data_IF_091220686126
#
_entry.id   IF_091220686126
#
_cell.length_a   1.000
_cell.length_b   1.000
_cell.length_c   1.000
_cell.angle_alpha   90.00
_cell.angle_beta   90.00
_cell.angle_gamma   90.00
#
_symmetry.space_group_name_H-M   'P 1'
#
loop_
_entity.id
_entity.type
_entity.pdbx_description
1 polymer ?
#
# COMPACT_ATOMS: atom_id res chain seq x y z
N UNK A 1 14.36 -0.06 0.05
CA UNK A 1 14.13 0.24 -1.87
C UNK A 1 12.31 0.85 -1.63
N UNK A 2 12.60 1.65 -2.65
CA UNK A 2 10.57 2.33 -2.84
C UNK A 2 10.04 1.38 -3.56
N UNK A 3 9.21 0.56 -3.43
CA UNK A 3 8.45 -0.05 -4.34
C UNK A 3 7.62 1.03 -5.50
N UNK A 4 7.24 0.53 -6.30
CA UNK A 4 6.77 0.83 -7.58
C UNK A 4 5.71 1.67 -7.30
N UNK A 5 4.94 2.52 -7.66
CA UNK A 5 3.87 3.18 -7.54
C UNK A 5 2.88 2.99 -8.40
N UNK A 6 1.36 1.72 -8.20
CA UNK A 6 0.86 1.73 -9.58
C UNK A 6 -0.38 2.45 -9.08
N UNK A 7 -1.21 2.23 -10.42
CA UNK A 7 -2.50 3.84 -10.15
C UNK A 7 -3.65 2.51 -10.64
N UNK A 8 -4.99 2.67 -10.32
CA UNK A 8 -6.27 1.97 -10.38
C UNK A 8 -7.10 3.07 -10.58
N UNK A 9 -7.71 2.86 -11.17
CA UNK A 9 -9.70 3.51 -11.28
C UNK A 9 -10.48 2.98 -10.55
N UNK A 10 -11.11 3.43 -9.83
CA UNK A 10 -11.79 3.03 -8.78
C UNK A 10 -12.85 4.10 -8.39
N UNK A 11 -14.43 3.83 -8.67
CA UNK A 11 -15.35 4.34 -8.75
C UNK A 11 -14.93 6.00 -9.36
N UNK A 12 -14.02 5.44 -10.71
CA UNK A 12 -14.10 7.04 -11.19
C UNK A 12 -13.32 7.79 -10.66
N UNK A 13 -12.33 7.49 -9.61
CA UNK A 13 -11.51 8.18 -9.23
C UNK A 13 -10.00 7.07 -9.43
N UNK A 14 -9.00 7.83 -9.95
CA UNK A 14 -7.38 7.30 -9.94
C UNK A 14 -7.00 7.44 -8.87
N UNK A 15 -6.72 6.14 -7.80
CA UNK A 15 -6.01 5.80 -6.63
C UNK A 15 -5.02 5.25 -7.10
N UNK A 16 -3.72 5.95 -6.64
CA UNK A 16 -2.33 5.46 -6.72
C UNK A 16 -2.05 4.92 -5.14
N UNK A 17 -1.61 3.55 -5.57
CA UNK A 17 -1.22 2.73 -4.62
C UNK A 17 0.38 1.85 -4.50
N UNK A 18 0.43 1.30 -3.46
CA UNK A 18 1.91 0.47 -3.65
C UNK A 18 1.16 -0.99 -3.30
N UNK A 19 1.97 -2.32 -4.16
CA UNK A 19 1.56 -3.63 -3.55
C UNK A 19 2.67 -4.68 -3.91
N UNK A 20 3.04 -5.28 -3.10
CA UNK A 20 4.08 -5.62 -3.20
C UNK A 20 3.84 -7.23 -2.63
N UNK A 21 4.65 -7.94 -2.63
CA UNK A 21 4.54 -9.65 -1.70
C UNK A 21 3.69 -10.34 -2.64
N UNK A 22 3.23 -12.09 -1.96
CA UNK A 22 2.50 -12.44 -2.44
C UNK A 22 1.85 -13.65 -1.41
N UNK A 23 0.56 -13.94 -1.36
CA UNK A 23 -0.27 -14.35 -0.11
C UNK A 23 -1.80 -13.88 0.26
N UNK A 24 -2.08 -13.68 1.24
CA UNK A 24 -3.17 -13.74 1.67
C UNK A 24 -3.00 -11.42 1.73
N UNK A 25 -4.15 -10.83 1.19
CA UNK A 25 -3.42 -9.26 1.31
C UNK A 25 -4.07 -8.89 2.54
N UNK A 26 -2.65 -7.96 2.93
CA UNK A 26 -2.76 -7.20 4.25
C UNK A 26 -2.95 -5.58 3.80
N UNK A 27 -3.92 -5.22 4.19
CA UNK A 27 -4.41 -3.91 3.26
C UNK A 27 -3.77 -2.41 4.27
N UNK A 28 -2.93 -1.83 4.22
CA UNK A 28 -2.79 -0.18 4.12
C UNK A 28 -3.37 0.56 4.27
N UNK A 29 -4.66 1.41 4.63
CA UNK A 29 -5.37 2.88 4.77
C UNK A 29 -4.49 3.93 5.94
N UNK A 30 -4.14 5.01 5.14
CA UNK A 30 -3.63 6.06 5.44
C UNK A 30 -5.21 7.07 6.47
N UNK A 31 -4.93 7.72 7.46
CA UNK A 31 -5.54 8.97 7.39
C UNK A 31 -5.42 10.32 6.90
N UNK A 32 -6.15 10.94 7.16
CA UNK A 32 -6.16 12.69 7.06
C UNK A 32 -4.93 13.37 8.03
N UNK A 33 -4.03 13.96 8.04
CA UNK A 33 -3.11 14.74 6.42
C UNK A 33 -2.38 13.69 6.40
N UNK A 34 -2.40 12.59 6.11
CA UNK A 34 -1.07 11.57 6.04
C UNK A 34 -1.15 11.03 4.58
N UNK A 35 -0.15 10.18 3.87
CA UNK A 35 -0.20 8.90 2.46
C UNK A 35 -0.26 8.06 3.00
N UNK A 36 0.38 7.07 2.22
CA UNK A 36 0.61 5.48 2.37
C UNK A 36 2.41 5.33 2.46
N UNK A 37 2.72 6.79 2.26
CA UNK A 37 4.34 6.74 2.98
C UNK A 37 4.60 6.90 4.74
N UNK A 38 3.13 6.88 5.35
CA UNK A 38 3.12 6.60 7.04
C UNK A 38 3.96 4.85 6.64
N UNK A 39 3.81 4.11 6.24
CA UNK A 39 3.90 2.57 6.15
C UNK A 39 4.84 2.09 5.66
N UNK A 40 5.87 2.93 4.86
CA UNK A 40 7.18 2.29 4.45
C UNK A 40 7.68 1.51 5.40
N UNK A 41 7.74 2.05 6.43
CA UNK A 41 8.47 0.82 7.45
C UNK A 41 7.80 0.07 8.18
N UNK A 42 6.45 -0.04 8.24
CA UNK A 42 6.22 -1.02 9.13
C UNK A 42 5.68 -2.18 7.62
N UNK A 43 4.99 -2.23 6.59
CA UNK A 43 4.87 -3.05 5.43
C UNK A 43 5.74 -4.53 5.78
N UNK A 44 7.32 -3.71 5.51
CA UNK A 44 8.04 -4.73 5.39
C UNK A 44 7.91 -5.90 6.66
N UNK A 45 7.67 -5.38 8.23
CA UNK A 45 8.07 -6.44 8.97
C UNK A 45 6.80 -7.20 9.02
N UNK A 46 5.74 -6.93 8.12
CA UNK A 46 4.88 -8.03 7.88
C UNK A 46 4.59 -8.63 6.37
N UNK A 47 5.38 -8.86 5.91
CA UNK A 47 5.65 -9.52 4.87
C UNK A 47 5.21 -11.13 4.34
N UNK A 48 5.70 -11.73 5.44
CA UNK A 48 5.33 -13.13 6.07
C UNK A 48 4.20 -13.66 6.39
N UNK A 49 3.24 -12.60 6.95
CA UNK A 49 2.20 -12.78 7.86
C UNK A 49 0.91 -13.14 7.13
N UNK A 50 1.18 -13.10 5.41
CA UNK A 50 -0.17 -13.13 4.44
C UNK A 50 0.20 -13.11 3.20
#
# INVERSE_FOLDING_TARGET
>A
MMADKKFAEINGLRMAYIDEGEGDPIVFLHGNPTSSFLWRSIWPHVADLG
#
